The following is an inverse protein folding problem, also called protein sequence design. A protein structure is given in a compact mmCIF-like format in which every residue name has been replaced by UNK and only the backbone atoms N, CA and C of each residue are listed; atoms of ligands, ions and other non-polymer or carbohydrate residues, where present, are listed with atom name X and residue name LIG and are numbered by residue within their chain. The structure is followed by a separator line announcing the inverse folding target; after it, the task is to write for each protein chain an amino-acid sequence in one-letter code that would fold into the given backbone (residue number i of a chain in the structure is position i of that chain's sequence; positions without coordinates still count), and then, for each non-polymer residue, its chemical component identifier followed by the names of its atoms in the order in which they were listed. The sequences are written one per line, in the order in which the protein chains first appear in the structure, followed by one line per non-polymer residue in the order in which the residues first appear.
data_IF_706848507421
#
_entry.id   IF_706848507421
#
_cell.length_a   1.000
_cell.length_b   1.000
_cell.length_c   1.000
_cell.angle_alpha   90.00
_cell.angle_beta   90.00
_cell.angle_gamma   90.00
#
_symmetry.space_group_name_H-M   'P 1'
#
loop_
_entity.id
_entity.type
_entity.pdbx_description
1 polymer ?
#
# COMPACT_ATOMS: atom_id res chain seq x y z
N UNK A 1 8.80 -18.83 27.23
CA UNK A 1 10.20 -18.44 26.80
C UNK A 1 10.70 -17.22 27.71
N UNK A 2 11.00 -16.90 28.59
CA UNK A 2 10.84 -15.81 29.33
C UNK A 2 12.39 -15.14 29.23
N UNK A 3 12.87 -14.01 28.17
CA UNK A 3 13.80 -13.58 27.74
C UNK A 3 14.58 -12.98 29.16
N UNK A 4 15.79 -13.54 29.61
CA UNK A 4 16.42 -12.68 31.09
C UNK A 4 16.62 -11.58 30.62
N UNK A 5 15.84 -10.47 31.99
CA UNK A 5 16.60 -8.90 31.94
C UNK A 5 17.57 -7.92 30.81
N UNK A 6 16.37 -7.77 30.27
CA UNK A 6 17.34 -6.58 29.83
C UNK A 6 18.36 -5.54 30.95
N UNK A 7 19.65 -6.12 30.91
CA UNK A 7 20.53 -4.79 31.78
C UNK A 7 19.89 -3.42 31.50
N UNK A 8 20.49 -2.82 32.90
CA UNK A 8 19.91 -1.06 33.20
C UNK A 8 20.45 -0.51 31.57
N UNK A 9 21.42 -0.70 31.19
CA UNK A 9 21.24 0.22 29.96
C UNK A 9 20.36 -0.01 29.24
N UNK A 10 19.85 -1.41 28.92
CA UNK A 10 18.27 -1.46 27.82
C UNK A 10 17.73 -1.12 28.08
N UNK A 11 17.22 -0.92 29.67
CA UNK A 11 16.15 -0.10 29.90
C UNK A 11 16.01 1.25 29.92
N UNK A 12 17.27 1.77 29.72
CA UNK A 12 17.33 3.08 29.67
C UNK A 12 17.07 3.33 28.40
N UNK A 13 17.88 2.24 27.00
CA UNK A 13 17.81 2.63 25.52
C UNK A 13 16.57 3.01 25.39
N UNK A 14 15.28 1.99 26.52
CA UNK A 14 13.93 1.82 25.76
C UNK A 14 13.14 3.43 25.90
N UNK A 15 14.04 3.90 26.86
CA UNK A 15 13.16 4.85 27.94
C UNK A 15 13.47 6.35 26.99
N UNK A 16 15.01 6.04 26.74
CA UNK A 16 15.08 7.23 25.40
C UNK A 16 14.49 7.01 24.59
N UNK A 17 14.51 6.00 23.73
CA UNK A 17 13.34 5.54 22.78
C UNK A 17 12.04 6.04 22.72
N UNK A 18 11.71 6.24 23.87
CA UNK A 18 10.41 6.22 24.25
C UNK A 18 9.98 8.20 24.20
N UNK A 19 11.18 8.68 24.79
CA UNK A 19 11.23 10.00 24.74
C UNK A 19 11.39 10.51 22.88
N UNK A 20 12.30 10.19 22.75
CA UNK A 20 13.01 10.30 21.36
C UNK A 20 10.68 10.13 20.21
N UNK A 21 10.39 9.21 20.65
CA UNK A 21 9.57 9.02 19.61
C UNK A 21 8.04 10.27 20.08
N UNK A 22 8.06 10.02 21.26
CA UNK A 22 6.99 11.19 21.66
C UNK A 22 7.64 12.58 21.68
N UNK A 23 8.72 12.61 21.67
CA UNK A 23 9.29 14.35 20.91
C UNK A 23 8.75 14.42 19.40
N UNK A 24 9.20 13.11 19.20
CA UNK A 24 9.01 13.53 17.09
C UNK A 24 7.38 13.67 17.48
N UNK A 25 6.50 13.02 18.09
CA UNK A 25 5.25 12.85 17.67
C UNK A 25 4.66 14.65 18.04
N UNK A 26 5.29 15.13 19.53
CA UNK A 26 4.52 16.52 19.25
C UNK A 26 5.08 17.38 18.31
N UNK A 27 6.22 17.43 17.83
CA UNK A 27 7.34 18.07 16.99
C UNK A 27 6.27 18.13 15.45
N UNK A 28 6.15 16.58 15.20
CA UNK A 28 4.69 16.42 13.95
C UNK A 28 3.04 16.81 14.10
N UNK A 29 2.86 17.04 15.43
CA UNK A 29 1.96 17.77 15.83
C UNK A 29 1.49 19.11 16.08
N UNK A 30 2.43 19.92 16.51
CA UNK A 30 2.92 21.28 16.42
C UNK A 30 3.18 21.71 14.99
N UNK A 31 3.92 20.68 14.01
CA UNK A 31 4.45 21.28 13.06
C UNK A 31 3.11 21.27 12.20
N UNK A 32 1.99 20.18 11.99
CA UNK A 32 0.97 20.13 11.75
C UNK A 32 0.02 21.28 11.78
N UNK A 33 -0.12 21.95 13.33
CA UNK A 33 -0.75 22.48 13.60
C UNK A 33 -0.65 23.85 12.79
N UNK A 34 0.48 24.77 13.40
CA UNK A 34 1.53 25.45 13.02
C UNK A 34 1.05 25.57 10.90
N UNK A 35 0.75 24.61 10.15
CA UNK A 35 0.78 24.72 8.96
C UNK A 35 -0.41 25.65 8.07
N UNK A 36 -0.45 26.45 7.56
CA UNK A 36 -1.42 27.01 6.53
C UNK A 36 -2.18 26.47 6.26
N UNK A 37 -3.59 26.80 6.24
CA UNK A 37 -4.88 25.95 5.81
C UNK A 37 -5.11 25.35 4.52
N UNK A 38 -4.28 26.13 3.62
CA UNK A 38 -3.69 25.69 2.45
C UNK A 38 -2.99 24.47 2.37
N UNK A 39 -2.24 24.05 3.39
CA UNK A 39 -1.51 23.27 3.07
C UNK A 39 -1.77 21.88 3.83
N UNK A 40 -2.72 21.82 4.61
CA UNK A 40 -3.74 21.17 5.73
C UNK A 40 -4.53 20.40 4.50
N UNK A 41 -5.04 21.45 4.00
CA UNK A 41 -5.91 20.68 2.55
C UNK A 41 -5.33 19.77 1.84
N UNK A 42 -4.30 19.96 1.14
CA UNK A 42 -3.72 19.37 0.22
C UNK A 42 -3.11 18.07 0.66
N UNK A 43 -2.75 18.28 2.13
CA UNK A 43 -2.58 16.43 2.97
C UNK A 43 -3.93 15.90 3.16
N UNK A 44 -5.35 16.34 3.22
CA UNK A 44 -6.07 15.80 3.58
C UNK A 44 -6.87 15.27 2.31
N UNK A 45 -6.38 16.40 1.23
CA UNK A 45 -6.82 15.71 -0.14
C UNK A 45 -5.99 14.34 -0.23
N UNK A 46 -4.83 14.52 -0.06
CA UNK A 46 -3.47 12.87 -0.61
C UNK A 46 -4.24 12.01 0.04
N UNK A 47 -4.55 11.97 1.41
CA UNK A 47 -4.75 10.92 2.59
C UNK A 47 -5.80 10.28 1.71
N UNK A 48 -7.29 11.25 1.19
CA UNK A 48 -8.78 11.00 0.47
C UNK A 48 -8.19 9.80 -0.79
N UNK A 49 -7.44 10.67 -1.40
CA UNK A 49 -7.02 10.08 -2.86
C UNK A 49 -6.16 8.59 -2.39
N UNK A 50 -5.23 8.61 -1.58
CA UNK A 50 -4.87 7.16 -1.12
C UNK A 50 -5.54 5.97 -0.54
N UNK A 51 -6.48 6.47 0.08
CA UNK A 51 -7.57 5.89 0.95
C UNK A 51 -8.57 5.46 -0.47
N UNK A 52 -8.89 6.10 -1.30
CA UNK A 52 -9.86 5.97 -2.92
C UNK A 52 -9.02 4.85 -3.52
N UNK A 53 -7.67 5.21 -3.77
CA UNK A 53 -7.09 4.47 -4.24
C UNK A 53 -7.02 3.17 -4.09
N UNK A 54 -6.58 2.58 -2.53
CA UNK A 54 -6.06 1.56 -1.81
C UNK A 54 -7.24 0.67 -1.76
N UNK A 55 -8.66 1.41 -1.64
CA UNK A 55 -9.99 0.97 -1.40
C UNK A 55 -10.40 0.33 -3.49
N UNK A 56 -9.89 0.71 -4.09
CA UNK A 56 -9.89 0.54 -5.59
C UNK A 56 -9.28 -1.06 -5.65
N UNK A 57 -8.16 -0.80 -5.45
CA UNK A 57 -7.06 -1.91 -5.43
C UNK A 57 -7.19 -2.87 -4.91
N UNK A 58 -7.76 -2.63 -3.77
CA UNK A 58 -8.48 -4.10 -2.70
C UNK A 58 -9.24 -4.49 -3.42
N UNK A 59 -10.12 -4.12 -4.47
CA UNK A 59 -11.12 -4.64 -5.43
C UNK A 59 -11.30 -4.92 -6.63
N UNK A 60 -10.44 -4.65 -6.98
CA UNK A 60 -9.73 -5.08 -8.13
C UNK A 60 -9.85 -6.34 -8.69
N UNK A 61 -8.98 -7.57 -7.97
CA UNK A 61 -8.59 -8.55 -8.05
C UNK A 61 -9.72 -9.66 -7.70
N UNK A 62 -10.90 -9.10 -6.74
CA UNK A 62 -11.68 -10.02 -6.28
C UNK A 62 -12.71 -9.84 -7.50
N UNK A 63 -12.84 -9.08 -8.90
CA UNK A 63 -13.45 -9.30 -9.92
C UNK A 63 -12.98 -10.44 -10.57
N UNK A 64 -11.48 -11.18 -10.39
CA UNK A 64 -11.27 -12.59 -11.01
C UNK A 64 -12.27 -13.96 -10.83
N UNK A 65 -12.95 -13.39 -9.48
CA UNK A 65 -14.15 -14.63 -9.05
C UNK A 65 -14.85 -15.18 -10.37
N UNK A 66 -15.29 -13.97 -11.09
CA UNK A 66 -16.40 -14.01 -12.38
C UNK A 66 -15.82 -14.99 -13.22
N UNK A 67 -14.49 -14.84 -13.59
CA UNK A 67 -13.72 -15.55 -15.15
C UNK A 67 -12.18 -16.27 -14.42
N UNK A 68 -11.75 -16.67 -13.34
CA UNK A 68 -11.13 -17.37 -12.78
C UNK A 68 -11.27 -19.00 -13.55
N UNK A 69 -12.59 -19.64 -13.72
CA UNK A 69 -12.57 -21.03 -13.97
C UNK A 69 -12.13 -20.57 -15.37
N UNK A 70 -12.62 -20.15 -16.01
CA UNK A 70 -11.69 -19.97 -17.72
C UNK A 70 -10.60 -19.69 -17.60
N UNK A 71 -9.80 -19.23 -16.82
CA UNK A 71 -8.55 -18.72 -16.83
C UNK A 71 -7.85 -19.86 -16.46
N UNK A 72 -8.13 -21.04 -15.23
CA UNK A 72 -7.44 -22.51 -15.43
C UNK A 72 -7.81 -22.81 -16.15
N UNK A 73 -9.12 -23.30 -16.63
CA UNK A 73 -9.03 -24.22 -18.45
C UNK A 73 -8.18 -23.86 -19.57
N UNK A 74 -7.26 -22.54 -19.20
CA UNK A 74 -6.17 -22.65 -20.22
C UNK A 74 -5.06 -23.52 -20.06
N UNK A 75 -5.11 -23.37 -19.03
CA UNK A 75 -4.17 -24.59 -17.98
C UNK A 75 -2.37 -23.27 -18.57
N UNK A 76 -2.58 -22.26 -18.57
CA UNK A 76 -1.54 -21.52 -19.27
C UNK A 76 -1.12 -20.14 -18.30
N UNK A 77 0.68 -20.48 -18.13
CA UNK A 77 0.95 -19.66 -17.08
C UNK A 77 1.00 -18.37 -17.63
N UNK A 78 0.76 -17.89 -18.88
CA UNK A 78 0.71 -16.60 -19.72
C UNK A 78 -0.85 -16.11 -19.11
N UNK A 79 -1.91 -17.07 -19.03
CA UNK A 79 -2.96 -16.43 -18.60
C UNK A 79 -2.95 -15.77 -17.29
N UNK A 80 -2.34 -16.32 -16.35
CA UNK A 80 -2.35 -16.11 -15.34
C UNK A 80 -1.49 -14.11 -15.35
N UNK A 81 -0.38 -14.36 -15.44
CA UNK A 81 0.23 -13.72 -16.03
C UNK A 81 -0.09 -12.06 -16.52
N UNK A 82 -1.16 -12.47 -17.73
CA UNK A 82 -2.22 -11.64 -18.14
C UNK A 82 -2.89 -11.06 -17.47
N UNK A 83 -3.52 -11.90 -16.78
CA UNK A 83 -4.58 -11.51 -15.50
C UNK A 83 -3.56 -10.45 -14.58
N UNK A 84 -2.87 -10.64 -13.89
CA UNK A 84 -1.95 -9.77 -13.10
C UNK A 84 -1.71 -8.64 -13.31
N UNK A 85 -0.87 -8.31 -14.47
CA UNK A 85 -0.72 -7.11 -15.71
C UNK A 85 -1.82 -6.95 -15.98
N UNK A 86 -2.99 -7.07 -16.36
CA UNK A 86 -4.35 -6.04 -16.48
C UNK A 86 -4.66 -5.69 -15.28
N UNK A 87 -5.07 -6.55 -14.00
CA UNK A 87 -4.60 -5.60 -13.07
C UNK A 87 -4.28 -4.56 -12.41
N UNK A 88 -2.80 -4.96 -12.17
CA UNK A 88 -1.82 -4.04 -12.15
C UNK A 88 -1.75 -2.42 -12.88
N UNK A 89 -2.10 -2.71 -14.25
CA UNK A 89 -2.43 -1.86 -15.02
C UNK A 89 -3.84 -1.10 -14.71
N UNK A 90 -5.16 -1.48 -14.56
CA UNK A 90 -6.08 -0.74 -13.75
C UNK A 90 -5.70 -0.15 -12.87
N UNK A 91 -4.82 -0.65 -11.83
CA UNK A 91 -4.03 0.20 -10.60
C UNK A 91 -3.49 1.20 -11.00
N UNK A 92 -2.73 1.71 -11.75
CA UNK A 92 -1.85 2.50 -12.25
C UNK A 92 -2.64 3.64 -12.95
N UNK A 93 -4.04 3.42 -13.52
CA UNK A 93 -4.95 4.30 -14.92
C UNK A 93 -5.69 5.17 -13.08
N UNK A 94 -5.65 4.28 -12.34
CA UNK A 94 -6.93 4.60 -11.19
C UNK A 94 -5.93 5.85 -10.27
N UNK A 95 -4.28 5.08 -9.74
CA UNK A 95 -3.83 6.23 -9.43
C UNK A 95 -3.40 7.26 -10.09
N UNK A 96 -2.95 7.24 -11.36
CA UNK A 96 -2.76 8.23 -12.10
C UNK A 96 -4.23 9.06 -12.21
N UNK A 97 -5.34 8.91 -12.25
CA UNK A 97 -6.21 9.69 -12.10
C UNK A 97 -6.83 10.35 -11.26
N UNK A 98 -6.71 9.70 -10.07
CA UNK A 98 -6.32 10.32 -8.56
C UNK A 98 -5.82 11.31 -8.07
N UNK A 99 -4.37 10.86 -8.66
CA UNK A 99 -2.92 12.21 -8.59
C UNK A 99 -3.30 13.06 -9.57
N UNK A 100 -3.99 13.07 -10.29
CA UNK A 100 -4.17 14.46 -11.33
C UNK A 100 -3.21 14.84 -12.24
N UNK A 101 -2.06 14.02 -12.10
CA UNK A 101 -1.08 14.06 -13.24
C UNK A 101 -0.02 12.90 -12.52
N UNK A 102 1.20 12.58 -13.44
CA UNK A 102 2.54 12.00 -13.00
C UNK A 102 3.39 12.27 -11.86
N UNK A 103 4.31 11.14 -11.21
CA UNK A 103 4.80 11.57 -10.44
C UNK A 103 5.75 12.54 -10.74
N UNK A 104 6.32 13.46 -9.42
CA UNK A 104 7.13 14.60 -9.87
C UNK A 104 8.22 13.99 -8.84
N UNK A 105 10.00 14.08 -9.21
CA UNK A 105 10.76 14.16 -8.80
C UNK A 105 11.05 12.46 -8.50
N UNK A 106 12.03 12.50 -7.63
CA UNK A 106 12.54 11.20 -7.86
C UNK A 106 12.05 10.27 -6.53
N UNK A 107 11.50 11.50 -5.50
CA UNK A 107 11.17 10.45 -3.88
C UNK A 107 8.96 10.09 -4.56
N UNK A 108 8.76 11.26 -5.77
CA UNK A 108 7.66 10.66 -6.20
C UNK A 108 7.25 9.40 -6.99
N UNK A 109 8.38 9.37 -7.50
CA UNK A 109 8.63 8.12 -8.51
C UNK A 109 8.99 6.81 -7.76
N UNK A 110 9.85 6.92 -6.62
CA UNK A 110 9.84 6.46 -5.32
C UNK A 110 8.80 5.63 -4.55
N UNK A 111 7.94 5.82 -4.19
CA UNK A 111 6.43 5.79 -3.75
C UNK A 111 6.31 5.63 -4.55
N UNK A 112 5.56 5.78 -6.03
CA UNK A 112 4.61 5.34 -7.04
C UNK A 112 4.96 3.83 -7.24
N UNK A 113 5.95 3.72 -7.48
CA UNK A 113 6.70 2.56 -8.03
C UNK A 113 6.74 1.77 -6.60
N UNK A 114 6.93 1.92 -5.28
CA UNK A 114 6.49 1.24 -3.61
C UNK A 114 5.23 0.89 -4.13
N UNK A 115 4.25 1.55 -4.19
CA UNK A 115 2.41 1.66 -3.94
C UNK A 115 2.17 0.55 -5.27
N UNK A 116 2.71 0.67 -6.54
CA UNK A 116 2.52 -0.26 -7.48
C UNK A 116 3.33 -1.86 -7.30
N UNK A 117 4.15 -1.76 -6.35
CA UNK A 117 4.64 -3.24 -6.04
C UNK A 117 3.90 -3.83 -5.11
N UNK A 118 3.09 -3.12 -3.92
CA UNK A 118 2.14 -3.79 -3.21
C UNK A 118 1.13 -3.76 -3.85
N UNK A 119 0.88 -2.92 -4.72
CA UNK A 119 -1.16 -3.50 -5.36
C UNK A 119 -0.46 -4.64 -6.48
N UNK A 120 0.67 -4.49 -7.06
CA UNK A 120 0.94 -6.20 -7.97
C UNK A 120 0.64 -7.53 -6.96
N UNK A 121 1.55 -7.18 -6.05
CA UNK A 121 1.76 -8.20 -4.88
C UNK A 121 0.63 -8.52 -4.25
N UNK A 122 -0.17 -7.49 -3.81
CA UNK A 122 -1.81 -8.45 -3.24
C UNK A 122 -2.73 -8.41 -4.29
N UNK A 123 -2.36 -8.57 -5.77
CA UNK A 123 -3.37 -8.85 -6.93
C UNK A 123 -2.99 -10.09 -6.91
N UNK A 124 -1.81 -10.54 -7.03
CA UNK A 124 -1.10 -11.89 -7.45
C UNK A 124 -1.41 -12.63 -6.02
N UNK A 125 -1.50 -12.56 -4.98
CA UNK A 125 -1.78 -13.35 -3.77
C UNK A 125 -3.43 -13.39 -3.26
N UNK A 126 -4.86 -12.49 -4.23
CA UNK A 126 -5.53 -12.51 -4.27
C UNK A 126 -6.13 -13.90 -5.34
N UNK A 127 -5.47 -13.94 -6.68
CA UNK A 127 -5.97 -14.29 -7.51
C UNK A 127 -5.04 -15.55 -7.50
N UNK A 128 -3.87 -16.43 -7.03
CA UNK A 128 -3.85 -17.11 -6.04
C UNK A 128 -4.90 -18.15 -4.97
N UNK A 129 -4.88 -17.31 -4.51
CA UNK A 129 -6.31 -17.98 -3.41
C UNK A 129 -7.76 -18.16 -3.88
N UNK A 130 -7.95 -17.01 -5.10
CA UNK A 130 -9.33 -17.49 -5.75
C UNK A 130 -8.77 -18.69 -7.28
N UNK A 131 -7.94 -18.85 -6.86
CA UNK A 131 -7.23 -19.91 -8.04
C UNK A 131 -7.89 -21.43 -7.23
N UNK A 132 -7.22 -21.45 -6.00
CA UNK A 132 -6.66 -22.96 -5.04
C UNK A 132 -8.63 -22.89 -4.57
N UNK A 133 -8.82 -21.69 -4.21
CA UNK A 133 -10.75 -21.89 -3.91
C UNK A 133 -11.33 -22.86 -5.12
N UNK A 134 -11.18 -22.49 -6.46
CA UNK A 134 -11.78 -23.00 -7.48
C UNK A 134 -11.34 -24.34 -8.52
N UNK A 135 -10.59 -24.87 -7.63
CA UNK A 135 -9.91 -26.14 -7.39
C UNK A 135 -8.71 -26.03 -8.44
N UNK A 136 -7.81 -25.12 -8.58
CA UNK A 136 -6.77 -25.08 -8.70
C UNK A 136 -5.67 -25.73 -8.09
#
# INVERSE_FOLDING_TARGET
METPGGGVLGRLGEKVLGWIALGLLIAIGVGIWQMPAETKGAIWSGVWRSVVWVAAAAAVPWSARLFIGRVLEQGSNWAGAALIAGYSLIDVVVGVCLMTGWPAGAWGWLAGLGAMGVATTYNYLVTEYLAEMSGG
#
